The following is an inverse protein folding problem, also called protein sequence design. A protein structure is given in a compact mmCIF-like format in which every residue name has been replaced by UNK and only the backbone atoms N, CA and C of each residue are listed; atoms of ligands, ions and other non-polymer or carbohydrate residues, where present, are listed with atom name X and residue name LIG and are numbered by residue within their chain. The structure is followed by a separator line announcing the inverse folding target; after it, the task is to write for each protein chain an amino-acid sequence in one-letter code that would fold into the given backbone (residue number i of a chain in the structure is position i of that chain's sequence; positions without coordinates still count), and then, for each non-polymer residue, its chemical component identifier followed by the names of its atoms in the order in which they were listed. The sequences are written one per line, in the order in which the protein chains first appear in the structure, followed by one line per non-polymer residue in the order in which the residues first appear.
data_IF_603470683726
#
_entry.id   IF_603470683726
#
_cell.length_a   1.000
_cell.length_b   1.000
_cell.length_c   1.000
_cell.angle_alpha   90.00
_cell.angle_beta   90.00
_cell.angle_gamma   90.00
#
_symmetry.space_group_name_H-M   'P 1'
#
loop_
_entity.id
_entity.type
_entity.pdbx_description
1 polymer ?
#
# COMPACT_ATOMS: atom_id res chain seq x y z
N UNK A 1 0.39 15.99 -1.18
CA UNK A 1 -0.85 16.76 0.40
C UNK A 1 -0.14 17.75 1.38
N UNK A 2 -0.35 18.96 1.64
CA UNK A 2 0.29 19.68 2.59
C UNK A 2 0.38 18.87 3.46
N UNK A 3 1.05 18.77 4.62
CA UNK A 3 0.63 17.49 5.43
C UNK A 3 -0.11 18.29 6.92
N UNK A 4 0.09 17.90 7.86
CA UNK A 4 -0.59 18.19 9.19
C UNK A 4 -1.93 17.86 9.21
N UNK A 5 -2.53 16.72 9.01
CA UNK A 5 -4.04 15.91 9.11
C UNK A 5 -3.25 14.49 8.81
N UNK A 6 -4.30 13.81 9.68
CA UNK A 6 -4.31 12.18 9.05
C UNK A 6 -5.46 11.75 8.19
N UNK A 7 -5.34 10.94 7.43
CA UNK A 7 -6.26 10.27 6.87
C UNK A 7 -6.60 8.98 7.13
N UNK A 8 -7.51 8.67 7.56
CA UNK A 8 -8.41 7.36 8.31
C UNK A 8 -9.11 6.92 7.15
N UNK A 9 -8.77 5.22 6.84
CA UNK A 9 -9.18 4.54 6.25
C UNK A 9 -9.85 3.72 6.94
N UNK A 10 -11.54 3.43 6.46
CA UNK A 10 -11.90 1.87 7.08
C UNK A 10 -12.64 1.39 5.86
N UNK A 11 -11.99 0.07 5.70
CA UNK A 11 -12.42 -0.88 4.38
C UNK A 11 -13.06 -2.34 5.07
N UNK A 12 -13.95 -2.53 3.92
CA UNK A 12 -14.74 -3.72 4.01
C UNK A 12 -14.36 -4.21 2.78
N UNK A 13 -13.99 -5.53 2.97
CA UNK A 13 -13.27 -6.46 2.01
C UNK A 13 -14.25 -7.98 1.82
N UNK A 14 -14.56 -8.21 0.62
CA UNK A 14 -15.06 -9.17 0.17
C UNK A 14 -13.82 -10.39 -0.32
N UNK A 15 -13.77 -11.28 0.31
CA UNK A 15 -12.51 -12.31 -0.68
C UNK A 15 -13.12 -13.71 -0.91
N UNK A 16 -12.65 -14.59 -1.40
CA UNK A 16 -13.07 -15.77 -1.81
C UNK A 16 -13.14 -16.89 -0.32
N UNK A 17 -12.29 -16.67 0.73
CA UNK A 17 -12.09 -17.06 1.73
C UNK A 17 -12.84 -16.42 2.98
N UNK A 18 -13.82 -15.26 2.88
CA UNK A 18 -14.90 -14.81 4.18
C UNK A 18 -14.62 -13.29 3.42
N UNK A 19 -15.29 -12.85 4.52
CA UNK A 19 -15.32 -11.27 4.72
C UNK A 19 -14.55 -10.42 5.95
N UNK A 20 -13.85 -9.33 5.76
CA UNK A 20 -12.56 -8.92 6.60
C UNK A 20 -12.94 -7.52 6.52
N UNK A 21 -12.47 -6.83 7.75
CA UNK A 21 -12.55 -5.05 8.06
C UNK A 21 -10.91 -4.97 7.71
N UNK A 22 -10.36 -3.56 7.39
CA UNK A 22 -9.46 -3.25 7.55
C UNK A 22 -9.24 -1.64 8.50
N UNK A 23 -8.25 -1.36 9.04
CA UNK A 23 -8.63 0.07 9.62
C UNK A 23 -7.13 0.59 9.13
N UNK A 24 -6.77 2.01 8.19
CA UNK A 24 -5.50 2.36 8.11
C UNK A 24 -5.95 4.08 8.11
N UNK A 25 -4.01 4.50 8.63
CA UNK A 25 -4.08 5.34 8.83
C UNK A 25 -2.84 5.78 8.16
N UNK A 26 -3.22 6.79 7.43
CA UNK A 26 -2.31 7.56 6.63
C UNK A 26 -1.32 8.82 6.66
N UNK A 27 -0.71 9.49 7.15
CA UNK A 27 0.41 10.63 7.33
C UNK A 27 1.49 11.17 6.52
N UNK A 28 1.04 12.26 6.46
CA UNK A 28 2.90 12.67 5.81
C UNK A 28 3.80 13.55 6.87
N UNK A 29 5.02 12.59 6.40
CA UNK A 29 6.09 13.21 7.32
C UNK A 29 7.10 14.03 6.75
N UNK A 30 7.44 15.66 7.20
CA UNK A 30 7.86 16.49 6.59
C UNK A 30 9.37 16.58 6.47
N UNK A 31 10.27 15.98 7.34
CA UNK A 31 11.47 15.61 7.62
C UNK A 31 12.06 14.74 6.63
N UNK A 32 11.06 13.71 6.70
CA UNK A 32 11.41 12.69 5.17
C UNK A 32 11.08 12.70 4.01
N UNK A 33 9.70 13.49 3.99
CA UNK A 33 9.30 13.78 2.65
C UNK A 33 8.73 12.65 1.97
N UNK A 34 7.94 12.12 3.18
CA UNK A 34 7.25 10.56 2.67
C UNK A 34 5.93 10.80 4.00
N UNK A 35 5.22 10.10 2.65
CA UNK A 35 3.96 9.57 3.38
C UNK A 35 3.99 8.06 3.95
N UNK A 36 3.49 8.07 5.36
CA UNK A 36 3.57 7.01 6.30
C UNK A 36 2.01 6.57 6.18
N UNK A 37 2.43 5.17 6.18
CA UNK A 37 0.98 4.17 5.84
C UNK A 37 1.45 3.27 6.88
N UNK A 38 0.04 2.87 8.07
CA UNK A 38 0.05 1.80 8.83
C UNK A 38 -1.79 1.36 9.01
N UNK A 39 -1.55 0.09 8.80
CA UNK A 39 -2.53 -0.59 8.41
C UNK A 39 -2.96 -1.80 9.19
N UNK A 40 -4.14 -2.25 9.70
CA UNK A 40 -4.84 -3.59 10.48
C UNK A 40 -5.58 -4.15 10.02
N UNK A 41 -5.95 -5.24 9.91
CA UNK A 41 -7.21 -5.96 9.32
C UNK A 41 -8.07 -7.06 10.51
N UNK A 42 -8.87 -7.87 10.49
CA UNK A 42 -9.86 -8.54 10.83
C UNK A 42 -9.16 -10.07 10.73
N UNK A 43 -7.98 -10.17 9.92
CA UNK A 43 -7.71 -11.55 9.72
C UNK A 43 -6.32 -11.92 10.34
N UNK A 44 -5.57 -9.90 10.76
CA UNK A 44 -4.79 -10.15 12.28
C UNK A 44 -3.26 -9.79 11.35
N UNK A 45 -3.49 -9.65 10.19
CA UNK A 45 -2.50 -8.54 9.32
C UNK A 45 -2.22 -7.25 10.11
N UNK A 46 -0.90 -7.01 9.74
CA UNK A 46 -0.62 -5.63 10.29
C UNK A 46 0.56 -5.59 8.62
N UNK A 47 -0.01 -3.96 8.45
CA UNK A 47 1.30 -3.18 7.09
C UNK A 47 1.76 -2.35 8.26
N UNK A 48 3.38 -1.36 7.59
CA UNK A 48 3.33 -0.29 8.23
C UNK A 48 4.74 -0.13 6.73
N UNK A 49 3.87 0.91 5.70
CA UNK A 49 4.78 1.38 4.86
C UNK A 49 5.15 3.02 4.94
N UNK A 50 6.14 3.23 3.89
CA UNK A 50 6.36 4.65 3.76
C UNK A 50 6.01 4.67 1.92
N UNK A 51 5.69 6.01 1.47
CA UNK A 51 5.39 6.23 0.05
C UNK A 51 6.16 7.56 0.01
N UNK A 52 6.36 7.94 -1.55
CA UNK A 52 6.79 8.98 -2.07
C UNK A 52 5.69 9.29 -3.60
N UNK A 53 5.18 10.13 -3.59
CA UNK A 53 4.52 10.65 -4.71
C UNK A 53 5.34 11.53 -5.76
N UNK A 54 5.40 11.36 -7.07
CA UNK A 54 5.93 11.97 -7.98
C UNK A 54 4.81 12.08 -9.17
N UNK A 55 4.25 13.12 -9.72
CA UNK A 55 3.25 13.31 -10.50
C UNK A 55 1.89 12.61 -10.41
N UNK A 56 1.78 11.58 -10.94
CA UNK A 56 0.66 11.05 -11.19
C UNK A 56 0.96 9.37 -10.41
N UNK A 57 2.37 9.42 -9.99
CA UNK A 57 3.24 7.58 -9.69
C UNK A 57 3.28 7.59 -8.14
N UNK A 58 2.65 6.73 -7.61
CA UNK A 58 3.04 6.58 -6.00
C UNK A 58 3.84 5.57 -5.87
N UNK A 59 4.89 5.21 -4.94
CA UNK A 59 5.45 4.31 -4.99
C UNK A 59 5.41 4.17 -3.28
N UNK A 60 5.05 2.85 -2.72
CA UNK A 60 5.50 2.34 -1.79
C UNK A 60 6.21 1.74 -1.30
N UNK A 61 6.91 1.53 0.15
CA UNK A 61 8.36 0.41 0.05
C UNK A 61 7.57 0.14 1.75
N UNK A 62 7.56 -1.31 1.89
CA UNK A 62 7.32 -2.40 3.30
C UNK A 62 8.77 -3.07 3.48
N UNK A 63 8.52 -3.25 4.62
CA UNK A 63 9.34 -4.43 5.57
C UNK A 63 8.36 -5.70 5.94
N UNK A 64 8.13 -6.97 5.55
CA UNK A 64 7.38 -8.00 5.81
C UNK A 64 8.43 -9.09 6.70
N UNK A 65 7.23 -9.92 7.45
CA UNK A 65 7.95 -11.35 7.57
C UNK A 65 7.27 -12.06 7.51
N UNK A 66 8.09 -12.89 6.27
CA UNK A 66 7.34 -14.00 5.59
C UNK A 66 8.44 -15.66 5.65
N UNK A 67 7.28 -16.28 6.42
CA UNK A 67 8.24 -17.61 6.61
C UNK A 67 9.78 -17.72 7.76
N UNK A 68 9.35 -16.22 8.78
CA UNK A 68 10.61 -16.02 9.37
C UNK A 68 11.67 -15.05 8.83
N UNK A 69 11.50 -14.98 7.38
CA UNK A 69 12.82 -13.98 6.58
C UNK A 69 11.61 -13.11 6.85
N UNK A 70 12.89 -11.69 6.30
CA UNK A 70 12.80 -9.93 6.22
C UNK A 70 12.72 -10.33 4.49
N UNK A 71 11.01 -9.98 4.23
CA UNK A 71 10.77 -9.38 2.79
C UNK A 71 10.81 -7.97 2.89
N UNK A 72 11.23 -7.67 1.79
CA UNK A 72 10.77 -5.82 1.11
C UNK A 72 9.78 -6.02 0.30
N UNK A 73 8.76 -5.38 0.51
CA UNK A 73 7.66 -5.12 -1.05
C UNK A 73 8.22 -3.50 -1.44
N UNK A 74 7.40 -3.43 -2.69
CA UNK A 74 7.24 -2.48 -3.57
C UNK A 74 6.08 -2.43 -4.14
N UNK A 75 5.12 -1.48 -3.84
CA UNK A 75 3.97 -1.04 -4.60
C UNK A 75 4.11 -0.07 -5.20
N UNK A 76 3.93 -0.08 -6.16
CA UNK A 76 3.80 1.10 -8.02
C UNK A 76 2.57 1.78 -7.92
N UNK A 77 1.83 2.46 -7.68
CA UNK A 77 0.66 2.48 -8.06
C UNK A 77 0.62 4.25 -9.26
N UNK A 78 -0.27 4.26 -10.33
CA UNK A 78 -0.35 5.01 -11.32
C UNK A 78 -1.68 5.14 -11.60
N UNK A 79 -2.04 6.49 -11.28
CA UNK A 79 -3.20 7.39 -11.80
C UNK A 79 -3.61 7.28 -12.70
N UNK A 80 -4.22 7.01 -13.64
CA UNK A 80 -4.53 7.10 -14.94
C UNK A 80 -5.74 8.02 -15.52
N UNK A 81 -6.64 8.42 -14.44
CA UNK A 81 -7.48 9.07 -14.35
C UNK A 81 -8.04 9.01 -13.20
N UNK A 82 -9.38 10.10 -12.48
CA UNK A 82 -9.89 10.71 -11.50
C UNK A 82 -10.62 9.36 -10.70
N UNK A 83 -10.64 7.93 -11.68
CA UNK A 83 -11.38 6.71 -11.26
C UNK A 83 -10.96 5.90 -11.65
N UNK A 84 -9.36 5.48 -12.24
CA UNK A 84 -8.76 4.37 -12.26
C UNK A 84 -7.45 4.55 -12.31
N UNK A 85 -6.67 3.44 -12.13
CA UNK A 85 -5.00 3.17 -11.42
C UNK A 85 -4.74 2.38 -12.13
N UNK A 86 -3.20 1.85 -12.36
CA UNK A 86 -2.53 1.02 -12.43
C UNK A 86 -2.10 0.51 -10.92
N UNK A 87 -1.68 -0.54 -10.84
CA UNK A 87 -0.59 -1.30 -10.01
C UNK A 87 0.32 -2.34 -10.26
N UNK A 88 1.74 -2.17 -9.53
CA UNK A 88 2.15 -3.60 -9.63
C UNK A 88 2.76 -3.60 -8.28
N UNK A 89 2.54 -5.00 -7.81
CA UNK A 89 3.25 -5.12 -6.10
C UNK A 89 4.55 -6.03 -6.52
N UNK A 90 5.55 -5.94 -5.95
CA UNK A 90 6.86 -6.55 -6.41
C UNK A 90 7.53 -6.84 -4.73
N UNK A 91 8.11 -7.80 -4.82
CA UNK A 91 8.86 -8.44 -3.50
C UNK A 91 10.40 -8.95 -3.78
N UNK A 92 11.27 -8.68 -2.80
CA UNK A 92 12.14 -9.01 -2.38
C UNK A 92 13.16 -9.68 -1.25
N UNK A 93 14.02 -10.50 -1.51
CA UNK A 93 14.83 -11.14 -0.43
C UNK A 93 15.91 -10.96 0.27
N UNK A 94 16.46 -10.49 -1.39
CA UNK A 94 17.81 -11.01 -1.93
C UNK A 94 18.61 -9.90 -3.12
N UNK A 95 17.60 -8.81 -2.99
CA UNK A 95 17.97 -7.88 -4.01
C UNK A 95 17.44 -7.97 -5.31
N UNK A 96 16.88 -9.02 -5.36
CA UNK A 96 15.99 -9.45 -6.83
C UNK A 96 14.69 -9.14 -6.77
N UNK A 97 14.50 -8.22 -7.21
CA UNK A 97 12.75 -7.99 -7.47
C UNK A 97 12.11 -8.82 -8.73
N UNK A 98 11.19 -9.61 -7.59
CA UNK A 98 9.98 -10.47 -8.46
C UNK A 98 8.44 -9.99 -8.21
N UNK A 99 7.85 -9.76 -9.16
CA UNK A 99 6.14 -9.57 -9.35
C UNK A 99 5.39 -10.04 -8.90
N UNK A 100 4.84 -10.36 -8.17
CA UNK A 100 3.65 -11.11 -7.52
C UNK A 100 2.68 -11.02 -7.41
N UNK A 101 2.03 -9.64 -8.18
CA UNK A 101 0.99 -9.12 -8.31
C UNK A 101 1.38 -7.74 -9.08
N UNK A 102 0.09 -7.79 -10.36
CA UNK A 102 -0.22 -6.24 -11.08
C UNK A 102 -2.00 -6.33 -11.37
N UNK A 103 -2.58 -4.74 -11.61
CA UNK A 103 -3.67 -4.98 -12.48
C UNK A 103 -3.91 -3.64 -12.65
N UNK A 104 -4.87 -3.15 -12.73
CA UNK A 104 -5.66 -2.07 -13.15
C UNK A 104 -6.94 -2.33 -12.21
N UNK A 105 -7.24 -1.42 -11.35
CA UNK A 105 -8.20 -0.42 -10.67
C UNK A 105 -8.96 0.22 -11.50
N UNK A 106 -10.61 0.29 -11.35
CA UNK A 106 -11.53 1.28 -11.91
C UNK A 106 -12.47 1.71 -10.61
N UNK A 107 -13.06 2.58 -10.19
CA UNK A 107 -13.87 2.66 -9.54
C UNK A 107 -15.26 2.08 -10.02
N UNK A 108 -16.04 1.66 -9.45
CA UNK A 108 -17.42 1.26 -9.80
C UNK A 108 -18.71 1.70 -9.19
N UNK A 109 -19.56 1.91 -10.14
CA UNK A 109 -20.59 3.15 -9.62
C UNK A 109 -21.41 2.12 -7.90
#
# INVERSE_FOLDING_TARGET
MDGGFFMVIHSNMKMPMGTGTGLAVMGYNADQKKYTYHEFNSMGEAEAATGTVDGDTWAWTDENMMNGNVVHGRYTMKILSPTSYTFKYEVSQDGNWITVMDGKTTKTK
#
